data_IF_677080790540
#
_entry.id   IF_677080790540
#
_cell.length_a   1.000
_cell.length_b   1.000
_cell.length_c   1.000
_cell.angle_alpha   90.00
_cell.angle_beta   90.00
_cell.angle_gamma   90.00
#
_symmetry.space_group_name_H-M   'P 1'
#
loop_
_entity.id
_entity.type
_entity.pdbx_description
1 polymer ?
#
# COMPACT_ATOMS: atom_id res chain seq x y z
N UNK A 1 -33.22 -9.13 -17.05
CA UNK A 1 -33.78 -7.98 -17.74
C UNK A 1 -33.09 -6.94 -17.88
N UNK A 2 -31.87 -6.74 -19.05
CA UNK A 2 -31.09 -5.56 -18.35
C UNK A 2 -31.91 -4.07 -19.14
N UNK A 3 -32.10 -3.50 -18.25
CA UNK A 3 -32.79 -2.04 -18.29
C UNK A 3 -31.93 -1.45 -19.21
N UNK A 4 -31.88 -1.00 -20.53
CA UNK A 4 -31.57 -0.21 -21.50
C UNK A 4 -32.13 1.46 -20.83
N UNK A 5 -30.61 1.84 -20.60
CA UNK A 5 -31.32 3.28 -20.34
C UNK A 5 -31.71 3.89 -21.69
N UNK A 6 -32.88 4.31 -21.90
CA UNK A 6 -33.47 4.94 -23.23
C UNK A 6 -33.66 6.51 -23.64
N UNK A 7 -33.38 7.15 -22.35
CA UNK A 7 -33.45 8.55 -22.20
C UNK A 7 -32.33 9.31 -22.83
N UNK A 8 -32.16 10.06 -23.77
CA UNK A 8 -31.23 10.92 -24.09
C UNK A 8 -30.78 11.77 -23.37
N UNK A 9 -31.55 11.84 -22.80
CA UNK A 9 -31.39 13.34 -21.82
C UNK A 9 -30.46 13.14 -20.71
N UNK A 10 -30.55 11.50 -20.21
CA UNK A 10 -30.16 10.91 -19.19
C UNK A 10 -28.57 10.51 -19.32
N UNK A 11 -28.50 10.64 -20.71
CA UNK A 11 -27.27 10.05 -21.32
C UNK A 11 -26.06 11.40 -21.59
N UNK A 12 -26.78 12.36 -21.99
CA UNK A 12 -26.21 13.69 -22.37
C UNK A 12 -25.93 14.41 -20.79
N UNK A 13 -26.65 14.26 -20.12
CA UNK A 13 -26.65 15.03 -18.64
C UNK A 13 -25.39 13.73 -18.42
N UNK A 14 -25.39 12.70 -18.14
CA UNK A 14 -23.79 11.81 -17.78
C UNK A 14 -22.68 12.06 -18.57
N UNK A 15 -22.73 12.08 -19.74
CA UNK A 15 -21.89 12.79 -20.63
C UNK A 15 -21.02 14.01 -20.36
N UNK A 16 -21.90 15.01 -20.13
CA UNK A 16 -21.51 16.09 -19.62
C UNK A 16 -20.50 16.44 -18.35
N UNK A 17 -21.38 15.63 -17.10
CA UNK A 17 -20.22 15.29 -16.27
C UNK A 17 -19.33 14.62 -16.35
N UNK A 18 -19.26 13.71 -16.83
CA UNK A 18 -18.14 12.81 -16.95
C UNK A 18 -16.90 13.96 -17.74
N UNK A 19 -17.05 14.94 -18.87
CA UNK A 19 -16.28 15.70 -19.44
C UNK A 19 -15.88 16.72 -18.35
N UNK A 20 -16.87 16.98 -17.62
CA UNK A 20 -16.41 17.86 -17.10
C UNK A 20 -15.45 17.22 -15.67
N UNK A 21 -15.65 16.36 -15.48
CA UNK A 21 -15.06 15.55 -14.41
C UNK A 21 -13.19 15.52 -14.84
N UNK A 22 -13.37 14.84 -16.04
CA UNK A 22 -12.07 14.86 -16.99
C UNK A 22 -11.66 15.94 -17.04
N UNK A 23 -11.87 17.15 -17.44
CA UNK A 23 -11.37 18.64 -17.48
C UNK A 23 -10.83 19.04 -16.51
N UNK A 24 -11.41 18.60 -15.06
CA UNK A 24 -11.27 19.12 -14.01
C UNK A 24 -9.93 18.56 -13.30
N UNK A 25 -9.96 17.17 -13.63
CA UNK A 25 -8.87 15.58 -13.68
C UNK A 25 -8.14 16.39 -14.26
N UNK A 26 -8.08 16.85 -15.56
CA UNK A 26 -6.51 17.29 -16.35
C UNK A 26 -6.22 18.23 -16.21
N UNK A 27 -7.59 19.44 -15.56
CA UNK A 27 -6.29 20.85 -15.10
C UNK A 27 -5.58 20.38 -13.77
N UNK A 28 -6.59 20.02 -13.14
CA UNK A 28 -5.65 19.39 -11.53
C UNK A 28 -3.98 18.80 -12.05
N UNK A 29 -4.45 17.67 -13.14
CA UNK A 29 -3.04 17.08 -13.34
C UNK A 29 -1.97 17.97 -14.03
N UNK A 30 -2.66 18.99 -14.22
CA UNK A 30 -1.76 19.83 -15.13
C UNK A 30 -0.79 20.75 -14.57
N UNK A 31 -1.13 21.18 -13.15
CA UNK A 31 -1.01 22.01 -12.27
C UNK A 31 -0.23 21.08 -11.20
N UNK A 32 -0.57 20.13 -11.17
CA UNK A 32 0.00 18.77 -9.67
C UNK A 32 0.91 18.05 -10.58
N UNK A 33 2.02 17.25 -9.69
CA UNK A 33 2.82 16.27 -10.06
C UNK A 33 1.73 14.93 -9.49
N UNK A 34 0.55 14.70 -10.33
CA UNK A 34 -0.07 13.57 -10.23
C UNK A 34 -0.04 12.67 -10.98
N UNK A 35 0.23 11.21 -10.25
CA UNK A 35 0.28 9.92 -10.52
C UNK A 35 -0.86 9.38 -11.23
N UNK A 36 -1.62 8.84 -12.76
CA UNK A 36 -2.50 7.83 -12.57
C UNK A 36 -2.28 6.90 -11.91
N UNK A 37 -3.18 6.37 -11.32
CA UNK A 37 -3.42 4.99 -10.57
C UNK A 37 -4.23 4.49 -10.71
N UNK A 38 -4.52 3.19 -11.27
CA UNK A 38 -5.64 2.38 -11.97
C UNK A 38 -5.99 1.84 -10.10
N UNK A 39 -7.41 1.69 -9.25
CA UNK A 39 -8.12 1.62 -8.03
C UNK A 39 -9.09 1.07 -8.41
N UNK A 40 -9.85 -0.02 -7.54
CA UNK A 40 -10.65 -0.87 -7.34
C UNK A 40 -11.58 0.07 -6.25
N UNK A 41 -12.65 0.69 -7.03
CA UNK A 41 -13.68 1.55 -6.35
C UNK A 41 -14.61 0.32 -5.27
N UNK A 42 -14.56 0.04 -3.91
CA UNK A 42 -15.53 -0.47 -2.77
C UNK A 42 -16.98 0.45 -3.54
N UNK A 43 -17.73 -0.28 -3.78
CA UNK A 43 -19.20 -0.04 -3.63
C UNK A 43 -20.19 0.22 -2.31
N UNK A 44 -19.27 -0.69 -1.55
CA UNK A 44 -19.83 -0.55 0.11
C UNK A 44 -18.71 -0.62 0.72
N UNK A 45 -18.60 -0.22 2.01
CA UNK A 45 -17.54 -0.58 3.11
C UNK A 45 -18.05 -1.24 4.21
N UNK A 46 -18.36 -2.97 3.63
CA UNK A 46 -18.12 -3.73 4.54
C UNK A 46 -16.85 -4.17 4.85
N UNK A 47 -16.57 -4.04 6.40
CA UNK A 47 -15.09 -4.58 7.04
C UNK A 47 -14.01 -3.74 7.36
N UNK A 48 -14.54 -2.24 6.50
CA UNK A 48 -13.71 -1.17 6.94
C UNK A 48 -13.98 -0.91 8.48
N UNK A 49 -12.92 -0.19 8.66
CA UNK A 49 -13.10 0.47 10.52
C UNK A 49 -13.72 1.96 10.05
N UNK A 50 -14.73 1.99 11.48
CA UNK A 50 -16.00 3.02 11.59
C UNK A 50 -15.19 4.36 10.80
N UNK A 51 -13.90 4.42 11.05
CA UNK A 51 -13.07 6.02 10.15
C UNK A 51 -12.60 6.22 8.93
N UNK A 52 -12.79 4.63 8.07
CA UNK A 52 -11.98 4.61 6.95
C UNK A 52 -13.22 4.26 5.47
N UNK A 53 -12.98 4.96 4.80
CA UNK A 53 -13.03 5.18 3.52
C UNK A 53 -13.01 4.22 2.72
N UNK A 54 -11.84 3.77 2.62
CA UNK A 54 -11.07 2.64 1.80
C UNK A 54 -9.83 2.23 2.12
N UNK A 55 -8.84 1.22 1.62
CA UNK A 55 -7.42 0.74 1.89
C UNK A 55 -6.76 0.98 0.44
N UNK A 56 -5.80 1.15 1.13
CA UNK A 56 -4.84 1.57 -0.35
C UNK A 56 -3.60 0.21 0.15
N UNK A 57 -3.80 -0.71 -0.85
CA UNK A 57 -2.74 -2.19 -1.38
C UNK A 57 -1.59 -1.90 -1.28
N UNK A 58 0.00 -2.32 -0.50
CA UNK A 58 0.90 -1.72 -1.18
C UNK A 58 1.72 -3.06 -0.91
N UNK A 59 1.12 -4.27 -0.79
CA UNK A 59 1.42 -5.33 -1.61
C UNK A 59 2.13 -5.56 -3.18
N UNK A 60 3.44 -5.68 -3.12
CA UNK A 60 4.02 -6.24 -4.61
C UNK A 60 3.17 -7.09 -5.42
N UNK A 61 3.23 -6.87 -6.89
CA UNK A 61 2.69 -8.21 -7.86
C UNK A 61 3.36 -9.19 -7.67
N UNK A 62 2.81 -10.53 -7.72
CA UNK A 62 3.53 -11.20 -8.34
C UNK A 62 4.70 -11.64 -9.63
N UNK A 63 3.82 -11.23 -10.30
CA UNK A 63 4.00 -10.89 -12.00
C UNK A 63 4.99 -9.24 -12.18
N UNK A 64 6.37 -9.63 -12.14
CA UNK A 64 7.17 -8.49 -12.49
C UNK A 64 7.12 -7.26 -14.01
N UNK A 65 5.90 -7.97 -15.14
CA UNK A 65 5.32 -7.33 -15.51
C UNK A 65 4.52 -6.55 -15.62
N UNK A 66 3.59 -6.87 -14.14
CA UNK A 66 2.86 -6.04 -13.95
C UNK A 66 3.16 -4.80 -12.49
N UNK A 67 5.03 -4.73 -12.68
CA UNK A 67 5.15 -3.85 -11.59
C UNK A 67 4.91 -2.32 -12.05
N UNK A 68 4.56 -2.20 -13.16
CA UNK A 68 3.98 -0.60 -13.04
C UNK A 68 2.89 -0.12 -12.32
N UNK A 69 1.70 -1.30 -12.11
CA UNK A 69 0.80 -1.21 -10.82
C UNK A 69 0.54 -1.05 -9.97
N UNK A 70 1.80 -1.07 -9.01
CA UNK A 70 2.19 -1.34 -8.01
C UNK A 70 2.23 0.37 -7.95
N UNK A 71 1.60 0.60 -6.60
CA UNK A 71 1.42 2.07 -5.98
C UNK A 71 3.31 2.90 -6.04
N UNK A 72 3.79 1.78 -5.19
CA UNK A 72 5.22 2.96 -4.83
C UNK A 72 6.16 3.62 -6.56
N UNK A 73 6.08 2.07 -7.17
CA UNK A 73 6.37 2.15 -8.77
C UNK A 73 5.80 3.07 -9.57
N UNK A 74 4.83 3.32 -9.71
CA UNK A 74 3.71 4.70 -10.08
C UNK A 74 4.12 5.42 -9.41
N UNK A 75 4.33 5.85 -8.21
CA UNK A 75 4.95 7.06 -8.03
C UNK A 75 6.06 7.22 -8.12
N UNK A 76 7.13 6.67 -8.35
CA UNK A 76 8.48 6.96 -8.88
C UNK A 76 8.70 7.21 -10.34
N UNK A 77 7.89 6.46 -10.94
CA UNK A 77 8.16 6.18 -12.37
C UNK A 77 7.30 7.66 -13.26
N UNK A 78 6.56 8.07 -11.97
CA UNK A 78 6.12 9.64 -12.60
C UNK A 78 6.48 10.39 -11.60
N UNK A 79 8.02 10.53 -11.30
CA UNK A 79 8.97 11.52 -11.09
C UNK A 79 8.28 12.21 -9.43
N UNK A 80 7.13 11.73 -9.03
CA UNK A 80 6.94 12.08 -7.46
C UNK A 80 7.73 11.76 -6.14
N UNK A 81 8.14 10.38 -6.16
CA UNK A 81 9.55 10.01 -5.31
C UNK A 81 10.60 9.44 -6.31
N UNK A 82 11.64 10.12 -5.25
CA UNK A 82 12.73 9.40 -6.14
C UNK A 82 12.85 8.02 -5.94
N UNK A 83 12.61 7.20 -4.87
CA UNK A 83 12.93 6.06 -4.52
C UNK A 83 11.65 5.15 -3.91
N UNK A 84 11.47 4.23 -4.82
CA UNK A 84 10.16 3.04 -4.38
C UNK A 84 10.26 2.57 -3.34
N UNK A 85 10.15 3.79 -2.19
CA UNK A 85 10.41 3.26 -0.69
C UNK A 85 9.30 3.45 -0.13
N UNK A 86 8.37 3.03 0.91
CA UNK A 86 7.75 3.82 1.77
C UNK A 86 7.97 3.36 3.10
N UNK A 87 7.93 3.96 4.32
CA UNK A 87 8.65 3.51 5.67
C UNK A 87 7.26 4.19 6.62
N UNK A 88 6.77 3.36 7.90
CA UNK A 88 5.73 3.09 8.59
C UNK A 88 6.42 3.91 9.91
N UNK A 89 5.59 5.01 10.85
CA UNK A 89 5.75 4.67 11.98
C UNK A 89 4.17 4.18 12.28
N UNK A 90 4.80 3.29 13.56
CA UNK A 90 3.24 2.59 13.94
C UNK A 90 3.18 3.00 15.40
N UNK A 91 2.63 3.97 15.65
CA UNK A 91 2.92 4.57 17.21
C UNK A 91 1.38 4.65 17.87
N UNK A 92 1.91 4.16 19.49
CA UNK A 92 0.78 4.58 20.57
C UNK A 92 0.35 5.71 21.12
N UNK A 93 -1.11 6.02 21.00
CA UNK A 93 -1.41 7.16 21.76
C UNK A 93 -0.60 7.73 22.43
N UNK A 94 -0.64 6.88 23.53
CA UNK A 94 0.65 6.60 24.63
C UNK A 94 2.24 7.43 24.49
N UNK A 95 2.28 6.98 23.29
CA UNK A 95 3.75 7.52 22.49
C UNK A 95 3.78 9.04 22.98
N UNK A 96 2.86 9.84 22.76
CA UNK A 96 3.17 11.15 22.36
C UNK A 96 3.51 11.07 20.71
N UNK A 97 3.66 10.70 19.77
CA UNK A 97 4.73 10.72 18.57
C UNK A 97 2.78 10.38 17.25
N UNK A 98 3.11 10.73 16.73
CA UNK A 98 2.58 10.98 15.58
C UNK A 98 2.47 10.17 14.56
N UNK A 99 1.49 9.08 13.98
CA UNK A 99 2.07 7.93 13.56
C UNK A 99 2.69 8.54 12.04
N UNK A 100 3.08 7.70 10.95
CA UNK A 100 3.12 8.48 9.79
C UNK A 100 2.73 7.15 8.70
N UNK A 101 3.19 7.44 7.36
CA UNK A 101 3.80 6.69 6.06
C UNK A 101 4.39 8.15 5.31
N UNK A 102 5.78 7.73 5.12
CA UNK A 102 6.35 8.43 4.34
C UNK A 102 6.85 7.50 3.30
N UNK A 103 6.43 8.25 2.06
CA UNK A 103 6.69 7.72 0.54
C UNK A 103 7.99 8.59 0.24
N UNK A 104 8.70 7.23 -0.48
CA UNK A 104 10.22 8.25 -1.20
C UNK A 104 11.56 8.30 -0.03
N UNK A 105 10.81 7.91 0.91
CA UNK A 105 12.62 7.63 2.05
C UNK A 105 11.86 7.24 3.26
N UNK A 106 12.39 7.64 4.57
CA UNK A 106 12.83 7.20 6.01
C UNK A 106 12.99 8.63 7.09
N UNK A 107 12.39 8.12 8.04
CA UNK A 107 13.01 9.39 9.07
C UNK A 107 13.86 8.71 9.67
N UNK A 108 15.40 8.91 9.22
CA UNK A 108 16.79 8.11 10.67
C UNK A 108 16.53 8.51 11.86
N UNK A 109 15.96 9.85 12.34
CA UNK A 109 15.86 9.72 13.76
C UNK A 109 14.93 8.77 14.44
N UNK A 110 13.61 8.11 13.80
CA UNK A 110 13.21 6.82 14.45
C UNK A 110 14.23 5.97 14.11
N UNK A 111 15.18 5.69 13.59
CA UNK A 111 15.78 4.30 13.66
C UNK A 111 17.20 4.52 14.89
N UNK A 112 17.66 3.30 15.25
CA UNK A 112 18.64 3.20 15.88
C UNK A 112 19.89 3.28 15.56
N UNK A 113 20.42 4.07 15.03
CA UNK A 113 21.77 4.16 14.87
C UNK A 113 21.53 4.99 13.52
N UNK A 114 20.56 5.06 13.14
CA UNK A 114 20.48 6.66 11.91
C UNK A 114 20.31 5.83 10.92
N UNK A 115 20.72 6.14 9.74
CA UNK A 115 20.63 5.83 8.56
C UNK A 115 21.68 3.97 8.26
N UNK A 116 22.48 4.44 8.81
CA UNK A 116 23.42 3.16 9.35
C UNK A 116 23.08 1.81 10.10
N UNK A 117 22.42 2.54 10.80
CA UNK A 117 21.10 1.33 11.50
C UNK A 117 20.66 0.75 10.45
N UNK A 118 20.10 0.79 9.66
CA UNK A 118 19.09 -0.07 8.31
C UNK A 118 19.56 -0.97 8.17
N UNK A 119 19.08 -1.88 8.40
CA UNK A 119 19.27 -3.48 7.86
C UNK A 119 17.91 -4.01 6.71
N UNK A 120 18.87 -4.16 4.87
CA UNK A 120 18.05 -4.56 4.51
C UNK A 120 17.60 -6.58 4.46
N UNK A 121 16.51 -6.41 4.49
CA UNK A 121 16.32 -8.00 4.20
C UNK A 121 15.86 -8.38 2.56
N UNK A 122 16.13 -9.61 2.04
CA UNK A 122 15.48 -9.84 0.64
C UNK A 122 13.90 -10.40 1.32
N UNK A 123 12.84 -10.20 0.23
CA UNK A 123 11.86 -10.68 0.37
C UNK A 123 11.88 -11.89 0.76
N UNK A 124 11.30 -12.90 1.42
CA UNK A 124 10.79 -14.23 1.06
C UNK A 124 9.69 -14.81 0.11
N UNK A 125 10.15 -15.98 -0.94
CA UNK A 125 9.41 -15.83 -1.70
C UNK A 125 8.24 -16.53 -1.12
N UNK A 126 7.20 -16.35 -1.52
CA UNK A 126 5.65 -16.66 -1.46
C UNK A 126 4.78 -16.69 -1.95
N UNK A 127 3.70 -18.04 -1.96
CA UNK A 127 2.87 -17.86 -2.93
C UNK A 127 1.59 -16.75 -3.11
N UNK A 128 1.32 -15.51 -1.65
CA UNK A 128 0.78 -14.77 -2.08
C UNK A 128 1.29 -13.33 -2.64
N UNK A 129 2.26 -13.72 -2.64
CA UNK A 129 3.18 -12.56 -3.72
C UNK A 129 3.23 -11.43 -2.61
N UNK A 130 3.49 -11.15 -1.19
CA UNK A 130 3.53 -9.92 0.23
C UNK A 130 4.98 -10.13 0.32
N UNK A 131 4.70 -8.80 0.64
CA UNK A 131 6.13 -8.32 2.40
C UNK A 131 6.09 -9.42 2.75
N UNK A 132 7.07 -10.49 2.84
CA UNK A 132 7.29 -11.13 3.81
C UNK A 132 8.88 -11.71 3.90
N UNK A 133 9.23 -11.70 5.31
CA UNK A 133 11.21 -12.12 5.77
C UNK A 133 10.37 -13.43 5.91
N UNK A 134 12.32 -14.80 6.07
CA UNK A 134 11.68 -15.66 6.60
C UNK A 134 11.84 -15.62 7.55
N UNK A 135 10.50 -16.24 8.82
CA UNK A 135 10.27 -16.73 9.47
C UNK A 135 11.18 -18.18 9.86
N UNK A 136 12.62 -17.92 10.76
CA UNK A 136 13.61 -19.45 10.54
C UNK A 136 12.92 -19.98 12.07
N UNK A 137 12.43 -18.93 13.48
CA UNK A 137 11.75 -19.74 14.62
C UNK A 137 10.76 -18.54 15.58
N UNK A 138 10.12 -19.11 16.07
CA UNK A 138 9.98 -18.13 17.60
C UNK A 138 9.97 -18.68 18.98
N UNK A 139 10.62 -18.13 20.11
CA UNK A 139 10.68 -18.15 21.17
C UNK A 139 9.69 -17.61 22.19
N UNK A 140 9.20 -18.25 23.27
CA UNK A 140 8.23 -18.15 24.27
C UNK A 140 8.91 -17.83 25.47
N UNK A 141 9.54 -16.35 25.88
CA UNK A 141 10.41 -16.16 27.50
C UNK A 141 11.95 -16.76 26.29
N UNK A 142 12.61 -17.86 27.20
CA UNK A 142 13.54 -18.28 27.03
C UNK A 142 13.33 -19.49 26.56
N UNK A 143 12.06 -20.28 25.85
CA UNK A 143 12.08 -21.39 25.25
C UNK A 143 11.56 -21.34 23.87
N UNK A 144 12.38 -22.20 22.91
CA UNK A 144 12.38 -22.41 21.82
C UNK A 144 10.67 -23.46 21.34
N UNK A 145 9.72 -22.79 20.74
CA UNK A 145 8.80 -22.75 20.43
C UNK A 145 8.70 -23.11 18.53
N UNK A 146 10.02 -23.04 18.17
CA UNK A 146 10.35 -23.09 16.63
C UNK A 146 11.49 -22.87 16.87
N UNK A 147 12.39 -23.92 16.17
CA UNK A 147 13.83 -23.81 16.29
C UNK A 147 14.68 -23.73 14.76
N UNK A 148 15.38 -22.41 14.65
CA UNK A 148 16.21 -22.58 13.72
C UNK A 148 17.05 -23.82 13.42
N UNK A 149 16.39 -23.75 12.00
CA UNK A 149 17.66 -25.01 11.34
C UNK A 149 16.76 -26.56 11.53
N UNK A 150 16.04 -26.22 12.56
CA UNK A 150 15.63 -28.10 12.63
C UNK A 150 13.82 -28.01 11.99
N UNK A 151 13.68 -26.25 12.45
CA UNK A 151 11.78 -26.46 12.00
C UNK A 151 12.07 -26.15 10.52
N UNK A 152 10.93 -26.41 9.54
CA UNK A 152 10.68 -25.50 8.24
C UNK A 152 10.78 -24.27 8.31
N UNK A 153 11.32 -23.43 7.36
CA UNK A 153 10.86 -22.02 7.57
C UNK A 153 9.62 -21.58 7.21
N UNK A 154 9.21 -20.74 7.04
CA UNK A 154 7.93 -20.12 6.66
C UNK A 154 8.29 -18.84 6.53
N UNK A 155 6.78 -17.94 5.62
CA UNK A 155 6.56 -16.81 5.33
C UNK A 155 6.41 -15.71 6.61
N UNK A 156 7.25 -14.98 6.55
CA UNK A 156 6.68 -14.23 8.21
C UNK A 156 5.88 -12.58 7.59
N UNK A 157 5.11 -12.61 7.00
CA UNK A 157 4.12 -11.40 6.43
C UNK A 157 4.16 -10.48 7.00
N UNK A 158 4.52 -8.84 6.78
CA UNK A 158 4.69 -8.14 7.32
C UNK A 158 3.23 -6.92 6.54
N UNK A 159 2.51 -6.99 7.83
CA UNK A 159 1.04 -6.53 7.13
C UNK A 159 0.76 -5.30 7.99
N UNK A 160 0.62 -4.24 7.48
CA UNK A 160 0.18 -3.16 8.45
C UNK A 160 -1.39 -2.95 8.68
N UNK A 161 -2.43 -4.01 7.48
CA UNK A 161 -3.69 -3.45 7.75
C UNK A 161 -4.52 -4.67 8.72
N UNK A 162 -3.48 -5.39 9.23
CA UNK A 162 -4.15 -6.13 10.26
C UNK A 162 -4.58 -5.43 11.68
N UNK A 163 -4.91 -5.73 12.47
CA UNK A 163 -5.02 -5.52 13.53
C UNK A 163 -5.60 -6.94 14.52
N UNK A 164 -5.49 -7.04 15.70
CA UNK A 164 -6.13 -7.91 16.43
C UNK A 164 -7.12 -7.43 17.18
#
# INVERSE_FOLDING_TARGET
MLARISDKEANDYNIQREKAFLEQAYSFQKENKCAFFQFLALYKSQGLGHDSDGILGLSPHKDMKKKKLHYLWSLKDNGIIDNAVVSFSVTSKSMGETPYALFGGYNSSQIVGGAEGLKTFKTFPNWLGTWALEGQGMTYGSKAMQKPGEDTSYPAIIDTGSSQ
#
